data_IF_243887144684
#
_entry.id   IF_243887144684
#
_cell.length_a   1.000
_cell.length_b   1.000
_cell.length_c   1.000
_cell.angle_alpha   90.00
_cell.angle_beta   90.00
_cell.angle_gamma   90.00
#
_symmetry.space_group_name_H-M   'P 1'
#
loop_
_entity.id
_entity.type
_entity.pdbx_description
1 polymer ?
#
# COMPACT_ATOMS: atom_id res chain seq x y z
N UNK A 1 -2.05 -35.61 19.66
CA UNK A 1 -2.68 -35.11 17.78
C UNK A 1 -2.66 -36.10 16.46
N UNK A 2 -3.95 -36.44 16.54
CA UNK A 2 -4.04 -37.41 15.17
C UNK A 2 -3.43 -36.13 13.88
N UNK A 3 -2.99 -37.29 13.21
CA UNK A 3 -2.24 -36.73 11.62
C UNK A 3 -3.51 -37.12 11.27
N UNK A 4 -3.53 -36.17 10.35
CA UNK A 4 -4.72 -35.96 9.24
C UNK A 4 -4.04 -35.80 7.48
N UNK A 5 -3.87 -36.68 6.37
CA UNK A 5 -3.33 -36.72 5.51
C UNK A 5 -4.31 -36.13 4.33
N UNK A 6 -4.56 -35.04 3.75
CA UNK A 6 -5.50 -34.32 2.58
C UNK A 6 -4.54 -34.90 1.44
N UNK A 7 -5.95 -35.06 0.63
CA UNK A 7 -5.29 -35.35 -1.12
C UNK A 7 -6.30 -34.32 -1.67
N UNK A 8 -5.28 -32.93 -1.99
CA UNK A 8 -6.26 -31.86 -2.55
C UNK A 8 -5.95 -31.61 -4.21
N UNK A 9 -6.64 -31.94 -4.93
CA UNK A 9 -6.88 -31.98 -6.43
C UNK A 9 -5.23 -33.20 -6.53
N UNK A 10 -3.95 -32.35 -7.19
CA UNK A 10 -3.32 -33.39 -7.28
C UNK A 10 -2.08 -33.40 -6.10
N UNK A 11 -2.50 -32.67 -4.87
CA UNK A 11 -1.22 -32.42 -4.40
C UNK A 11 -1.59 -32.37 -2.69
N UNK A 12 -0.92 -33.27 -1.54
CA UNK A 12 -0.76 -33.60 -0.80
C UNK A 12 -0.62 -32.94 0.59
N UNK A 13 -1.50 -32.66 1.06
CA UNK A 13 -1.02 -32.21 2.63
C UNK A 13 -1.40 -32.77 4.17
N UNK A 14 0.21 -32.41 4.82
CA UNK A 14 -0.36 -33.23 6.09
C UNK A 14 -0.91 -31.90 7.00
N UNK A 15 -2.01 -32.16 8.18
CA UNK A 15 -2.16 -31.31 8.94
C UNK A 15 -2.32 -32.27 10.48
N UNK A 16 -2.79 -31.37 11.31
CA UNK A 16 -3.93 -32.17 12.69
C UNK A 16 -5.12 -32.06 12.66
N UNK A 17 -6.04 -33.58 13.31
CA UNK A 17 -7.76 -33.04 13.07
C UNK A 17 -7.85 -31.93 13.98
N UNK A 18 -7.39 -31.24 14.55
CA UNK A 18 -7.93 -30.39 15.56
C UNK A 18 -7.49 -28.98 14.56
N UNK A 19 -6.58 -28.83 13.68
CA UNK A 19 -6.36 -27.76 12.74
C UNK A 19 -7.27 -27.74 11.81
N UNK A 20 -7.70 -28.44 11.33
CA UNK A 20 -9.18 -28.32 10.36
C UNK A 20 -10.29 -28.51 10.68
N UNK A 21 -11.05 -29.34 12.08
CA UNK A 21 -11.99 -28.83 12.75
C UNK A 21 -12.11 -27.61 13.07
N UNK A 22 -10.90 -27.04 13.54
CA UNK A 22 -11.00 -25.87 14.50
C UNK A 22 -12.31 -24.58 14.01
N UNK A 23 -11.96 -24.27 12.71
CA UNK A 23 -12.54 -23.32 11.78
C UNK A 23 -13.31 -23.60 10.48
N UNK A 24 -13.22 -25.11 10.24
CA UNK A 24 -13.99 -25.18 9.26
C UNK A 24 -15.13 -26.51 9.47
N UNK A 25 -16.20 -25.73 8.86
CA UNK A 25 -17.83 -26.46 8.90
C UNK A 25 -17.09 -27.95 8.13
N UNK A 26 -17.00 -27.70 7.12
CA UNK A 26 -16.90 -28.92 5.87
C UNK A 26 -15.83 -29.87 6.55
N UNK A 27 -14.76 -29.45 7.11
CA UNK A 27 -13.81 -30.22 7.44
C UNK A 27 -14.33 -31.02 9.59
N UNK A 28 -15.29 -30.25 10.10
CA UNK A 28 -16.25 -30.49 10.93
C UNK A 28 -16.96 -32.00 10.88
N UNK A 29 -18.04 -31.64 10.03
CA UNK A 29 -18.87 -32.63 9.07
C UNK A 29 -18.34 -33.86 8.97
N UNK A 30 -16.76 -33.67 7.81
CA UNK A 30 -16.21 -34.71 7.08
C UNK A 30 -15.65 -35.52 8.18
N UNK A 31 -14.95 -35.26 9.09
CA UNK A 31 -14.01 -36.04 10.49
C UNK A 31 -15.16 -36.23 11.39
N UNK A 32 -16.11 -36.20 11.33
CA UNK A 32 -17.40 -36.45 12.85
C UNK A 32 -17.21 -37.80 13.06
N UNK A 33 -16.93 -39.06 12.13
CA UNK A 33 -16.75 -39.98 12.20
C UNK A 33 -17.87 -41.36 11.60
N UNK A 34 -18.89 -40.47 11.06
CA UNK A 34 -19.66 -41.06 10.49
C UNK A 34 -19.47 -41.18 8.86
N UNK A 35 -18.47 -41.11 8.51
CA UNK A 35 -18.51 -41.10 6.90
C UNK A 35 -16.90 -41.95 6.52
N UNK A 36 -17.15 -43.27 6.37
CA UNK A 36 -15.26 -43.77 6.28
C UNK A 36 -15.09 -43.55 4.68
N UNK A 37 -14.45 -42.44 3.95
CA UNK A 37 -14.04 -41.64 3.12
C UNK A 37 -13.22 -41.13 2.74
N UNK A 38 -12.30 -42.28 3.63
CA UNK A 38 -10.71 -42.24 3.26
C UNK A 38 -10.47 -43.06 2.28
N UNK A 39 -9.29 -42.67 1.72
CA UNK A 39 -8.79 -44.07 0.35
C UNK A 39 -7.72 -44.74 1.01
N UNK A 40 -7.66 -46.08 0.46
CA UNK A 40 -7.13 -47.22 0.63
C UNK A 40 -5.86 -46.81 1.49
N UNK A 41 -5.00 -45.68 1.12
CA UNK A 41 -3.55 -45.35 1.83
C UNK A 41 -4.20 -44.16 3.34
N UNK A 42 -5.77 -43.91 3.67
CA UNK A 42 -6.25 -43.39 5.07
C UNK A 42 -5.59 -41.79 4.46
N UNK A 43 -5.76 -41.58 3.55
CA UNK A 43 -5.86 -39.76 2.96
C UNK A 43 -6.84 -39.68 2.96
N UNK A 44 -7.94 -38.05 2.70
CA UNK A 44 -9.23 -37.68 1.94
C UNK A 44 -8.96 -37.03 1.07
N UNK A 45 -9.38 -37.40 -0.12
CA UNK A 45 -9.76 -36.66 -1.44
C UNK A 45 -10.80 -35.22 -1.00
N UNK A 46 -10.14 -34.28 -1.56
CA UNK A 46 -10.84 -33.05 -1.69
C UNK A 46 -10.63 -32.06 -2.86
N UNK A 47 -11.68 -32.15 -3.40
CA UNK A 47 -11.44 -31.56 -5.00
C UNK A 47 -11.33 -30.17 -5.24
N UNK A 48 -10.58 -29.63 -4.75
CA UNK A 48 -10.13 -27.99 -4.87
C UNK A 48 -8.49 -28.13 -5.40
N UNK A 49 -8.67 -26.50 -5.48
CA UNK A 49 -7.43 -25.94 -6.04
C UNK A 49 -6.56 -25.94 -4.59
N UNK A 50 -5.32 -27.06 -4.88
CA UNK A 50 -4.38 -27.20 -3.89
C UNK A 50 -3.54 -25.55 -3.83
N UNK A 51 -3.12 -25.18 -4.80
CA UNK A 51 -2.67 -23.65 -4.41
C UNK A 51 -3.39 -22.70 -3.72
N UNK A 52 -4.93 -22.71 -3.72
CA UNK A 52 -5.43 -21.63 -2.71
C UNK A 52 -6.06 -22.58 -1.54
N UNK A 53 -5.87 -24.00 -1.76
CA UNK A 53 -5.97 -24.64 -0.32
C UNK A 53 -4.81 -24.57 0.83
N UNK A 54 -3.29 -24.14 0.05
CA UNK A 54 -2.55 -24.03 1.14
C UNK A 54 -2.98 -22.59 1.63
N UNK A 55 -3.29 -21.49 1.23
CA UNK A 55 -3.38 -20.34 1.94
C UNK A 55 -4.70 -20.50 2.97
N UNK A 56 -5.63 -21.65 2.87
CA UNK A 56 -6.94 -22.15 3.94
C UNK A 56 -6.12 -22.72 4.85
N UNK A 57 -5.19 -23.42 4.92
CA UNK A 57 -4.09 -24.23 5.70
C UNK A 57 -3.74 -23.58 6.24
N UNK A 58 -2.98 -22.69 5.92
CA UNK A 58 -2.17 -21.21 6.75
C UNK A 58 -2.93 -20.56 7.77
N UNK A 59 -4.15 -20.32 7.11
CA UNK A 59 -4.98 -19.37 8.43
C UNK A 59 -5.25 -20.40 9.00
N UNK A 60 -6.07 -21.71 8.87
CA UNK A 60 -6.43 -22.53 9.83
C UNK A 60 -5.52 -23.15 11.08
N UNK A 61 -4.31 -22.81 10.39
CA UNK A 61 -2.89 -23.11 11.85
C UNK A 61 -2.80 -21.72 12.59
N UNK A 62 -3.10 -20.80 12.15
CA UNK A 62 -2.44 -20.01 12.34
C UNK A 62 -3.50 -18.45 12.93
N UNK A 63 -4.44 -18.84 12.90
CA UNK A 63 -5.91 -17.74 12.72
C UNK A 63 -5.45 -16.60 11.90
N UNK A 64 -4.30 -16.36 11.48
CA UNK A 64 -4.45 -14.87 10.43
C UNK A 64 -4.69 -15.04 8.91
N UNK A 65 -5.56 -13.99 8.98
CA UNK A 65 -6.09 -14.40 7.06
C UNK A 65 -5.07 -14.26 6.58
N UNK A 66 -5.03 -14.24 5.46
CA UNK A 66 -3.87 -13.37 4.27
C UNK A 66 -3.79 -12.34 3.81
N UNK A 67 -2.90 -11.81 3.69
CA UNK A 67 -2.77 -10.46 3.38
C UNK A 67 -2.00 -10.34 1.78
N UNK A 68 -2.52 -10.45 0.49
CA UNK A 68 -2.19 -10.00 -0.53
C UNK A 68 -2.03 -9.13 -1.35
N UNK A 69 -0.65 -7.72 -0.36
CA UNK A 69 -0.49 -6.93 -0.96
C UNK A 69 0.65 -6.73 -1.41
N UNK A 70 1.29 -6.37 -2.91
CA UNK A 70 2.70 -5.88 -3.50
C UNK A 70 2.70 -4.45 -2.84
N UNK A 71 3.70 -4.35 -2.38
CA UNK A 71 4.62 -3.12 -1.34
C UNK A 71 4.93 -2.22 -3.09
N UNK A 72 5.87 -3.24 -3.93
CA UNK A 72 6.38 -2.22 -5.38
C UNK A 72 5.04 -1.66 -6.08
N UNK A 73 3.94 -2.61 -6.31
CA UNK A 73 2.73 -1.87 -7.17
C UNK A 73 1.75 -1.11 -6.24
N UNK A 74 1.88 -0.60 -4.80
CA UNK A 74 0.90 -0.63 -3.51
C UNK A 74 -0.61 -1.17 -3.52
N UNK A 75 -0.71 -2.00 -4.61
CA UNK A 75 -1.73 -2.35 -4.82
C UNK A 75 -2.33 -4.01 -3.84
N UNK A 76 -3.60 -4.42 -4.07
CA UNK A 76 -3.97 -6.01 -3.43
C UNK A 76 -3.98 -6.55 -4.65
N UNK A 77 -3.80 -7.99 -4.52
CA UNK A 77 -3.94 -8.62 -5.65
C UNK A 77 -5.68 -9.32 -5.45
N UNK A 78 -6.58 -8.56 -5.93
CA UNK A 78 -7.85 -9.00 -5.73
C UNK A 78 -9.21 -9.94 -6.55
N UNK A 79 -7.76 -10.15 -7.60
CA UNK A 79 -8.08 -11.78 -7.98
C UNK A 79 -8.12 -12.69 -6.99
N UNK A 80 -6.88 -12.56 -6.31
CA UNK A 80 -6.20 -14.21 -6.00
C UNK A 80 -7.77 -13.88 -4.20
N UNK A 81 -7.51 -12.65 -3.70
CA UNK A 81 -8.83 -12.50 -2.84
C UNK A 81 -10.30 -13.36 -3.16
N UNK A 82 -10.82 -12.95 -4.49
CA UNK A 82 -11.94 -13.31 -4.72
C UNK A 82 -12.08 -15.24 -5.00
N UNK A 83 -10.80 -15.33 -5.23
CA UNK A 83 -10.62 -17.29 -6.10
C UNK A 83 -10.32 -17.78 -4.27
N UNK A 84 -10.02 -16.81 -3.40
CA UNK A 84 -9.77 -17.28 -1.95
C UNK A 84 -11.15 -17.33 -1.33
N UNK A 85 -12.27 -16.41 -1.26
CA UNK A 85 -13.64 -16.29 -1.35
C UNK A 85 -14.47 -17.73 -1.39
N UNK A 86 -14.30 -18.40 -2.61
CA UNK A 86 -14.68 -19.20 -3.20
C UNK A 86 -14.26 -20.56 -2.17
N UNK A 87 -13.14 -20.08 -1.81
CA UNK A 87 -12.37 -21.72 -1.06
C UNK A 87 -12.90 -21.34 0.59
N UNK A 88 -13.36 -20.19 0.88
CA UNK A 88 -13.77 -19.95 2.40
C UNK A 88 -15.10 -20.60 2.30
N UNK A 89 -16.13 -20.28 1.60
CA UNK A 89 -17.39 -20.46 1.60
C UNK A 89 -17.49 -22.48 1.48
N UNK A 90 -16.65 -22.78 0.02
CA UNK A 90 -16.62 -24.33 0.00
C UNK A 90 -15.97 -24.92 1.26
N UNK A 91 -15.39 -24.35 1.96
CA UNK A 91 -14.75 -25.21 3.41
C UNK A 91 -15.57 -24.53 4.69
N UNK A 92 -16.90 -23.61 4.31
CA UNK A 92 -17.84 -23.08 5.53
C UNK A 92 -16.34 -22.64 6.19
N UNK A 93 -15.51 -21.36 6.16
CA UNK A 93 -14.82 -20.82 7.25
C UNK A 93 -15.18 -19.67 6.96
N UNK A 94 -16.38 -19.25 8.19
CA UNK A 94 -17.13 -17.79 8.55
C UNK A 94 -16.57 -16.63 8.47
N UNK A 95 -15.24 -16.21 9.25
CA UNK A 95 -14.11 -15.97 10.06
C UNK A 95 -13.59 -15.59 8.26
N UNK A 96 -13.14 -16.35 7.83
CA UNK A 96 -12.78 -15.98 6.24
C UNK A 96 -13.15 -15.01 5.34
N UNK A 97 -14.15 -16.05 5.43
CA UNK A 97 -15.66 -15.40 4.50
C UNK A 97 -15.80 -13.68 5.09
N UNK A 98 -15.91 -13.60 6.16
CA UNK A 98 -16.16 -12.08 6.13
C UNK A 98 -14.93 -11.01 6.04
N UNK A 99 -13.72 -11.69 6.48
CA UNK A 99 -12.57 -11.28 6.37
C UNK A 99 -12.33 -10.59 4.55
N UNK A 100 -12.65 -11.47 4.02
CA UNK A 100 -12.76 -11.07 2.49
C UNK A 100 -13.98 -10.01 1.98
N UNK A 101 -15.08 -10.94 2.49
CA UNK A 101 -16.20 -10.40 1.77
C UNK A 101 -16.48 -8.76 2.60
N UNK A 102 -16.18 -8.44 3.73
CA UNK A 102 -16.04 -6.98 4.05
C UNK A 102 -14.51 -6.06 3.91
N UNK A 103 -13.83 -6.85 2.87
CA UNK A 103 -12.33 -6.27 2.61
C UNK A 103 -11.47 -5.67 3.54
N UNK A 104 -11.87 -6.46 4.95
CA UNK A 104 -11.03 -5.72 6.33
C UNK A 104 -9.60 -5.97 5.47
N UNK A 105 -8.89 -6.57 4.87
CA UNK A 105 -7.73 -6.27 4.64
C UNK A 105 -7.38 -5.21 3.70
N UNK A 106 -8.20 -4.05 3.40
CA UNK A 106 -7.80 -2.55 3.26
C UNK A 106 -7.43 -1.99 4.41
N UNK A 107 -7.60 -2.21 5.59
CA UNK A 107 -7.30 -1.45 7.07
C UNK A 107 -6.43 -2.40 7.26
N UNK A 108 -6.28 -3.46 6.61
CA UNK A 108 -4.43 -3.85 7.69
C UNK A 108 -3.18 -3.38 6.61
N UNK A 109 -3.79 -1.91 5.81
CA UNK A 109 -2.44 -1.82 4.92
C UNK A 109 -2.93 -0.16 4.81
N UNK A 110 -2.00 0.75 5.33
CA UNK A 110 -2.49 1.85 5.21
C UNK A 110 -1.02 2.44 4.47
N UNK A 111 -1.65 3.62 3.18
CA UNK A 111 -0.70 4.42 2.50
C UNK A 111 -0.66 5.84 3.14
N UNK A 112 0.60 6.48 3.21
CA UNK A 112 0.86 7.72 3.59
C UNK A 112 1.23 8.40 2.85
N UNK A 113 0.87 9.47 1.94
CA UNK A 113 1.04 10.39 1.30
C UNK A 113 2.18 11.74 1.54
N UNK A 114 2.88 12.36 1.36
CA UNK A 114 3.33 13.57 1.72
C UNK A 114 4.29 14.32 0.62
N UNK A 115 3.46 15.47 -0.01
CA UNK A 115 4.13 16.13 -0.95
C UNK A 115 5.05 17.60 -0.22
N UNK A 116 6.10 17.57 -0.76
CA UNK A 116 6.61 18.73 -0.96
C UNK A 116 7.30 19.62 -2.10
N UNK A 117 6.89 20.47 -2.02
CA UNK A 117 7.26 21.48 -3.41
C UNK A 117 8.65 22.21 -3.53
N UNK A 118 9.22 22.41 -4.16
CA UNK A 118 10.40 23.21 -4.06
C UNK A 118 10.22 23.90 -4.96
N UNK A 119 11.13 24.43 -5.57
CA UNK A 119 11.47 25.85 -6.04
C UNK A 119 12.49 26.95 -6.38
N UNK A 120 12.98 27.05 -7.60
CA UNK A 120 14.27 28.22 -7.59
C UNK A 120 15.37 27.57 -7.17
N UNK A 121 16.46 28.76 -6.92
CA UNK A 121 18.19 28.39 -7.28
C UNK A 121 18.65 26.95 -6.22
N UNK A 122 17.68 26.60 -4.87
CA UNK A 122 18.53 25.97 -4.26
C UNK A 122 17.90 24.63 -4.18
N UNK A 123 16.95 24.42 -5.44
CA UNK A 123 16.58 23.12 -5.76
C UNK A 123 16.86 21.76 -4.99
N UNK A 124 18.08 21.46 -5.33
CA UNK A 124 18.98 20.89 -5.23
C UNK A 124 19.44 20.29 -3.57
N UNK A 125 19.83 21.34 -2.88
CA UNK A 125 19.57 21.53 -1.53
C UNK A 125 18.53 21.08 -0.99
N UNK A 126 17.07 21.20 -1.24
CA UNK A 126 16.01 21.53 -0.37
C UNK A 126 15.56 20.12 -1.22
N UNK A 127 15.84 19.74 -1.95
CA UNK A 127 15.08 18.00 -2.08
C UNK A 127 15.28 16.85 -0.98
N UNK A 128 14.41 15.78 -0.86
CA UNK A 128 14.92 15.08 0.27
C UNK A 128 15.61 14.22 -0.13
N UNK A 129 17.22 13.68 -0.16
CA UNK A 129 17.29 12.62 -0.14
C UNK A 129 17.91 12.07 -1.69
N UNK A 130 18.55 12.80 -2.63
CA UNK A 130 19.01 12.06 -3.87
C UNK A 130 20.18 10.88 -3.21
N UNK A 131 21.09 11.07 -1.79
CA UNK A 131 21.96 10.64 -1.44
C UNK A 131 21.48 9.73 -0.12
N UNK A 132 19.88 9.64 0.58
CA UNK A 132 20.09 9.43 2.09
C UNK A 132 19.18 7.55 1.91
N UNK A 133 19.85 7.05 2.56
CA UNK A 133 19.29 5.44 2.72
C UNK A 133 18.11 5.59 3.82
N UNK A 134 16.53 5.15 3.14
CA UNK A 134 15.43 5.39 3.72
C UNK A 134 14.67 3.69 4.00
N UNK A 135 13.90 3.66 4.74
CA UNK A 135 12.92 2.44 4.98
C UNK A 135 12.82 1.31 4.07
N UNK A 136 12.76 0.41 3.67
CA UNK A 136 11.89 -0.52 2.48
C UNK A 136 11.24 0.04 2.54
N UNK A 137 10.02 0.42 3.45
CA UNK A 137 8.23 1.02 3.21
C UNK A 137 8.16 2.09 2.95
N UNK A 138 9.30 3.50 2.60
CA UNK A 138 9.24 4.25 2.25
C UNK A 138 9.77 4.75 0.49
N UNK A 139 8.60 5.40 -0.10
CA UNK A 139 9.24 5.07 -1.71
C UNK A 139 9.19 6.72 -2.00
N UNK A 140 9.92 7.74 -2.91
CA UNK A 140 9.94 8.91 -3.17
C UNK A 140 9.72 8.96 -4.92
N UNK A 141 8.77 9.61 -5.27
CA UNK A 141 8.41 9.97 -6.10
C UNK A 141 8.89 11.40 -6.63
N UNK A 142 9.00 11.89 -7.99
CA UNK A 142 9.47 13.66 -8.31
C UNK A 142 8.55 13.81 -9.38
N UNK A 143 7.87 14.70 -9.65
CA UNK A 143 7.03 15.17 -10.58
C UNK A 143 8.43 16.64 -10.94
N UNK A 144 7.90 16.93 -11.87
CA UNK A 144 8.65 18.14 -12.83
C UNK A 144 7.73 18.84 -13.21
N UNK A 145 7.33 20.40 -12.96
CA UNK A 145 6.55 20.97 -13.40
C UNK A 145 7.68 22.56 -14.16
N UNK A 146 7.47 22.55 -15.52
CA UNK A 146 8.26 24.27 -15.67
C UNK A 146 7.12 25.04 -15.64
N UNK A 147 7.20 26.64 -14.71
CA UNK A 147 6.40 27.20 -14.43
C UNK A 147 7.21 28.59 -14.98
N UNK A 148 6.20 29.32 -15.09
CA UNK A 148 7.02 30.66 -14.89
C UNK A 148 6.75 31.80 -13.64
N UNK A 149 7.73 32.69 -13.29
CA UNK A 149 7.94 33.36 -12.31
C UNK A 149 7.67 34.62 -12.49
N UNK A 150 7.14 35.98 -12.49
CA UNK A 150 7.21 37.22 -12.80
C UNK A 150 8.37 37.81 -11.67
N UNK A 151 9.68 38.29 -12.39
CA UNK A 151 10.75 38.93 -11.78
C UNK A 151 10.87 40.46 -11.77
N UNK A 152 10.91 40.95 -10.86
CA UNK A 152 10.83 42.48 -11.32
C UNK A 152 12.09 42.99 -11.79
N UNK A 153 12.10 43.89 -12.88
CA UNK A 153 12.55 44.54 -13.53
C UNK A 153 12.81 45.63 -13.57
N UNK A 154 14.74 46.11 -12.84
CA UNK A 154 15.27 47.19 -13.21
C UNK A 154 14.86 48.29 -13.85
N UNK A 155 13.98 49.67 -13.84
CA UNK A 155 13.90 50.48 -14.58
C UNK A 155 14.87 51.18 -15.19
N UNK A 156 16.50 50.98 -14.32
CA UNK A 156 17.63 51.08 -15.17
C UNK A 156 18.52 50.07 -15.34
N UNK A 157 17.32 48.92 -15.69
CA UNK A 157 18.44 47.66 -16.27
C UNK A 157 20.16 47.22 -15.57
N UNK A 158 20.15 47.52 -14.02
CA UNK A 158 20.98 47.64 -13.44
C UNK A 158 20.39 46.02 -12.57
N UNK A 159 21.66 44.94 -13.41
CA UNK A 159 21.71 43.47 -13.06
C UNK A 159 21.19 43.24 -11.35
N UNK A 160 21.95 43.70 -10.38
CA UNK A 160 22.22 43.58 -8.97
C UNK A 160 20.21 44.15 -8.13
N UNK A 161 19.97 44.72 -9.34
CA UNK A 161 18.50 45.12 -8.67
C UNK A 161 17.55 44.12 -9.25
N UNK A 162 17.49 43.48 -10.23
CA UNK A 162 16.63 42.19 -10.99
C UNK A 162 15.94 40.88 -10.12
N UNK A 163 15.09 41.08 -9.84
CA UNK A 163 14.46 39.97 -8.93
C UNK A 163 14.10 40.64 -7.41
N UNK A 164 14.70 41.93 -7.20
CA UNK A 164 14.98 42.94 -5.87
C UNK A 164 14.47 44.19 -5.83
N UNK A 165 13.38 44.53 -5.62
CA UNK A 165 12.65 45.56 -5.94
C UNK A 165 12.99 46.73 -5.05
N UNK A 166 13.41 45.96 -3.64
CA UNK A 166 13.70 47.19 -2.54
C UNK A 166 15.09 47.31 -2.83
N UNK A 167 15.92 47.21 -3.76
CA UNK A 167 17.27 47.44 -4.18
C UNK A 167 17.18 48.49 -5.18
N UNK A 168 15.90 48.91 -5.54
CA UNK A 168 15.50 50.01 -5.87
C UNK A 168 15.62 51.64 -5.56
N UNK A 169 16.34 52.54 -5.11
CA UNK A 169 16.67 54.12 -4.86
C UNK A 169 15.94 54.84 -5.40
N UNK A 170 16.14 55.84 -5.00
CA UNK A 170 15.40 57.10 -6.00
C UNK A 170 15.98 57.01 -7.42
N UNK A 171 16.63 57.22 -7.64
CA UNK A 171 17.59 57.19 -9.07
C UNK A 171 16.30 56.65 -10.02
N UNK A 172 16.51 55.14 -9.88
CA UNK A 172 15.35 53.93 -10.52
C UNK A 172 13.75 54.41 -10.40
N UNK A 173 13.52 55.16 -9.31
CA UNK A 173 12.30 55.72 -9.25
C UNK A 173 12.09 56.83 -9.95
N UNK A 174 12.83 57.33 -10.12
CA UNK A 174 12.59 58.87 -10.89
C UNK A 174 12.80 58.24 -12.70
N UNK A 175 13.58 57.09 -13.00
CA UNK A 175 13.46 56.89 -14.14
C UNK A 175 11.98 56.17 -14.53
N UNK A 176 11.57 55.92 -13.59
CA UNK A 176 10.40 55.01 -13.68
C UNK A 176 9.09 55.69 -13.69
N UNK A 177 9.24 56.77 -13.40
CA UNK A 177 8.32 58.21 -13.69
C UNK A 177 7.14 57.64 -13.21
N UNK A 178 7.01 57.58 -12.32
CA UNK A 178 5.30 57.21 -11.44
C UNK A 178 4.93 55.96 -12.43
N UNK A 179 4.79 55.49 -13.46
CA UNK A 179 4.77 53.76 -14.45
C UNK A 179 4.99 52.88 -13.08
N UNK A 180 4.19 52.21 -13.65
CA UNK A 180 3.74 50.78 -12.61
C UNK A 180 5.39 49.71 -12.82
N UNK A 181 5.56 49.25 -11.17
CA UNK A 181 6.87 47.71 -11.90
C UNK A 181 6.59 47.07 -13.25
N UNK A 182 7.85 46.92 -13.57
CA UNK A 182 8.41 46.25 -14.51
C UNK A 182 8.19 44.72 -14.31
N UNK A 183 7.77 43.62 -15.08
CA UNK A 183 7.67 42.60 -14.38
C UNK A 183 8.18 41.83 -15.67
N UNK A 184 9.36 40.52 -15.79
CA UNK A 184 9.28 39.64 -16.86
C UNK A 184 9.07 38.23 -16.25
N UNK A 185 7.94 37.33 -17.25
CA UNK A 185 8.23 35.95 -17.14
C UNK A 185 9.37 35.24 -17.23
N UNK A 186 10.16 34.35 -16.11
CA UNK A 186 11.11 33.80 -16.35
C UNK A 186 10.47 32.24 -16.22
N UNK A 187 11.28 31.22 -16.69
CA UNK A 187 10.92 29.78 -16.56
C UNK A 187 11.63 29.50 -15.21
N UNK A 188 10.76 28.47 -14.31
CA UNK A 188 10.92 28.01 -12.95
C UNK A 188 10.52 26.67 -13.30
N UNK A 189 11.95 25.76 -12.85
CA UNK A 189 11.67 24.94 -12.74
C UNK A 189 11.10 24.64 -10.89
N UNK A 190 10.01 24.03 -10.87
CA UNK A 190 9.23 23.34 -10.07
C UNK A 190 9.66 21.95 -9.57
N UNK A 191 9.76 21.37 -8.66
CA UNK A 191 9.74 20.03 -8.27
C UNK A 191 9.06 19.43 -6.98
N UNK A 192 8.08 18.48 -7.33
CA UNK A 192 7.01 17.94 -6.29
C UNK A 192 7.61 16.77 -5.99
N UNK A 193 7.78 16.63 -4.48
CA UNK A 193 8.87 15.32 -3.83
C UNK A 193 7.59 14.49 -3.21
N UNK A 194 7.32 13.41 -3.94
CA UNK A 194 5.93 12.47 -3.35
C UNK A 194 6.69 11.53 -2.48
N UNK A 195 6.68 11.58 -1.11
CA UNK A 195 7.30 10.76 0.17
C UNK A 195 5.55 9.61 0.07
N UNK A 196 5.77 8.83 -0.40
CA UNK A 196 4.70 7.44 0.32
C UNK A 196 5.23 6.63 1.16
N UNK A 197 4.49 5.85 1.83
CA UNK A 197 5.06 5.32 3.69
C UNK A 197 4.22 4.01 3.25
N UNK A 198 4.10 3.13 3.45
CA UNK A 198 3.54 1.50 3.58
C UNK A 198 3.14 1.34 4.87
N UNK A 199 2.22 1.25 5.62
CA UNK A 199 1.96 0.97 6.59
C UNK A 199 1.20 -0.42 6.99
N UNK A 200 1.68 -1.26 7.97
CA UNK A 200 1.25 -2.29 8.27
C UNK A 200 0.84 -2.99 9.69
N UNK A 201 -0.78 -2.47 9.69
CA UNK A 201 -1.15 -2.90 10.83
C UNK A 201 -1.71 -4.29 11.57
N UNK A 202 -0.57 -5.02 12.00
CA UNK A 202 -0.73 -6.48 12.80
C UNK A 202 -1.84 -6.40 13.97
N UNK A 203 -2.65 -6.09 14.59
CA UNK A 203 -3.39 -5.84 15.26
C UNK A 203 -5.21 -6.24 14.08
N UNK A 204 -5.47 -6.01 13.31
CA UNK A 204 -6.83 -6.33 12.90
C UNK A 204 -7.01 -7.57 12.37
N UNK A 205 -6.01 -8.12 11.95
CA UNK A 205 -6.08 -9.77 11.76
C UNK A 205 -7.07 -10.97 12.62
N UNK A 206 -7.10 -10.17 13.93
CA UNK A 206 -7.52 -10.76 15.20
C UNK A 206 -8.75 -10.53 15.71
N UNK A 207 -9.62 -9.85 14.49
CA UNK A 207 -11.06 -9.36 15.77
C UNK A 207 -11.04 -8.77 16.40
N UNK A 208 -9.58 -7.67 16.90
CA UNK A 208 -10.18 -6.96 18.21
C UNK A 208 -10.50 -5.56 17.54
N UNK A 209 -11.32 -5.26 16.88
CA UNK A 209 -12.07 -3.73 17.19
C UNK A 209 -12.10 -3.21 18.39
N UNK A 210 -10.96 -1.97 18.80
CA UNK A 210 -10.71 -1.17 19.77
C UNK A 210 -11.17 0.28 18.92
N UNK A 211 -12.74 0.45 18.66
CA UNK A 211 -13.14 1.67 18.47
C UNK A 211 -13.20 2.59 19.43
N UNK A 212 -11.90 3.16 19.58
CA UNK A 212 -11.89 4.65 20.34
C UNK A 212 -12.41 5.19 19.62
N UNK A 213 -13.50 6.45 19.92
CA UNK A 213 -14.32 7.32 19.73
C UNK A 213 -13.42 8.73 20.10
#
# INVERSE_FOLDING_TARGET
MTRVTLQVGERRFTTTHNTLVGESEYFRARLSGSWNDADEDGSYFVDADPTLFEHVLRYLRSGNPPLFFNVATQSHDYAMYLALLGEAKYFGISKLEDWIQNERYLAAVRVRYSIDIFGGSNILQALPGHFNTVNANTKFDFSYALGSSKVFVCPRAIAEHRGHPERCGAKCNKSRNGLPAIFEDEPRLQVACIKTEVLFEAGLANGSTNVTG
#
